data_IF_360038701385
#
_entry.id   IF_360038701385
#
_cell.length_a   1.000
_cell.length_b   1.000
_cell.length_c   1.000
_cell.angle_alpha   90.00
_cell.angle_beta   90.00
_cell.angle_gamma   90.00
#
_symmetry.space_group_name_H-M   'P 1'
#
loop_
_entity.id
_entity.type
_entity.pdbx_description
1 polymer ?
#
# COMPACT_ATOMS: atom_id res chain seq x y z
N UNK A 1 8.02 -14.52 20.33
CA UNK A 1 7.08 -13.70 19.56
C UNK A 1 6.26 -15.15 18.43
N UNK A 2 4.80 -15.28 18.54
CA UNK A 2 4.53 -16.06 17.86
C UNK A 2 5.44 -15.89 16.72
N UNK A 3 5.34 -17.39 15.20
CA UNK A 3 5.28 -17.02 14.41
C UNK A 3 3.92 -16.48 13.84
N UNK A 4 4.41 -15.73 13.37
CA UNK A 4 3.54 -14.92 11.95
C UNK A 4 3.67 -15.45 10.46
N UNK A 5 2.52 -15.99 10.09
CA UNK A 5 2.41 -16.96 8.51
C UNK A 5 2.00 -15.21 7.70
N UNK A 6 3.22 -15.31 6.66
CA UNK A 6 3.31 -14.26 5.56
C UNK A 6 2.59 -14.85 4.25
N UNK A 7 1.61 -14.21 3.85
CA UNK A 7 1.29 -14.08 2.51
C UNK A 7 1.09 -13.48 1.72
N UNK A 8 1.77 -14.07 0.06
CA UNK A 8 1.25 -12.84 -1.02
C UNK A 8 0.31 -13.61 -1.86
N UNK A 9 -0.80 -12.99 -1.67
CA UNK A 9 -1.71 -13.67 -2.95
C UNK A 9 -1.61 -12.65 -4.09
N UNK A 10 -1.94 -13.84 -5.21
CA UNK A 10 -1.90 -13.16 -6.68
C UNK A 10 -3.00 -12.41 -7.26
N UNK A 11 -4.40 -12.82 -6.26
CA UNK A 11 -5.21 -11.86 -7.14
C UNK A 11 -6.31 -11.31 -5.79
N UNK A 12 -6.94 -10.40 -5.61
CA UNK A 12 -7.77 -9.70 -4.97
C UNK A 12 -8.82 -11.23 -4.21
N UNK A 13 -9.20 -11.59 -4.64
CA UNK A 13 -10.11 -12.71 -4.61
C UNK A 13 -9.33 -13.46 -3.06
N UNK A 14 -8.15 -14.43 -3.86
CA UNK A 14 -7.26 -15.10 -2.96
C UNK A 14 -6.72 -14.08 -1.20
N UNK A 15 -6.63 -12.73 -1.66
CA UNK A 15 -6.54 -11.99 -0.65
C UNK A 15 -7.73 -12.32 0.54
N UNK A 16 -8.89 -11.56 -0.21
CA UNK A 16 -10.23 -11.64 0.00
C UNK A 16 -10.23 -13.31 1.14
N UNK A 17 -10.27 -13.98 0.76
CA UNK A 17 -10.44 -15.48 0.78
C UNK A 17 -9.45 -15.47 2.41
N UNK A 18 -7.95 -15.62 2.19
CA UNK A 18 -7.24 -15.30 3.83
C UNK A 18 -7.39 -14.59 4.46
N UNK A 19 -7.95 -13.29 4.19
CA UNK A 19 -7.95 -12.11 5.29
C UNK A 19 -9.59 -12.74 6.01
N UNK A 20 -10.68 -13.26 5.43
CA UNK A 20 -12.12 -13.68 5.85
C UNK A 20 -11.67 -15.03 6.92
N UNK A 21 -10.69 -15.84 6.02
CA UNK A 21 -10.37 -17.12 7.04
C UNK A 21 -9.43 -16.72 8.26
N UNK A 22 -8.69 -15.74 8.72
CA UNK A 22 -8.02 -14.91 9.78
C UNK A 22 -9.29 -14.55 10.67
N UNK A 23 -9.99 -13.96 10.25
CA UNK A 23 -11.19 -13.40 11.27
C UNK A 23 -10.20 -11.90 11.29
N UNK A 24 -10.80 -11.59 12.42
CA UNK A 24 -9.56 -10.16 12.83
C UNK A 24 -8.30 -9.70 12.75
N UNK A 25 -7.33 -10.76 12.84
CA UNK A 25 -6.28 -11.34 13.48
C UNK A 25 -5.05 -11.31 12.34
N UNK A 26 -5.53 -10.59 10.92
CA UNK A 26 -4.66 -10.46 9.19
C UNK A 26 -4.82 -8.75 9.32
N UNK A 27 -3.58 -9.10 9.17
CA UNK A 27 -3.05 -7.39 8.77
C UNK A 27 -2.60 -7.28 7.03
N UNK A 28 -2.84 -6.25 6.35
CA UNK A 28 -2.79 -6.24 4.94
C UNK A 28 -1.12 -5.44 4.91
N UNK A 29 -0.19 -6.01 4.29
CA UNK A 29 0.92 -5.16 3.56
C UNK A 29 1.05 -4.62 2.37
N UNK A 30 1.44 -3.37 2.23
CA UNK A 30 1.55 -2.93 0.96
C UNK A 30 2.78 -2.12 1.02
N UNK A 31 3.23 -0.91 1.39
CA UNK A 31 4.28 -0.26 1.54
C UNK A 31 5.20 -0.52 3.00
N UNK A 32 4.44 -0.83 4.16
CA UNK A 32 5.13 -1.09 5.14
C UNK A 32 5.04 -0.45 6.27
N UNK A 33 5.22 0.98 5.57
CA UNK A 33 6.56 1.86 6.42
C UNK A 33 5.91 2.47 8.15
N UNK A 34 4.50 1.75 7.94
CA UNK A 34 3.88 2.15 9.30
C UNK A 34 3.72 0.94 10.18
N UNK A 35 3.12 -0.33 9.27
CA UNK A 35 2.99 -1.84 9.46
C UNK A 35 3.90 -2.40 10.43
N UNK A 36 5.14 -2.10 9.92
CA UNK A 36 6.09 -2.78 10.52
C UNK A 36 6.87 -2.32 11.67
N UNK A 37 6.18 -0.62 11.42
CA UNK A 37 6.80 0.19 13.17
C UNK A 37 5.51 -0.53 13.94
N UNK A 38 4.18 -0.66 13.62
CA UNK A 38 3.35 -1.38 14.85
C UNK A 38 3.99 -2.52 15.04
N UNK A 39 4.46 -3.57 14.18
CA UNK A 39 4.85 -4.80 14.59
C UNK A 39 6.24 -4.74 15.33
N UNK A 40 7.34 -3.70 15.23
CA UNK A 40 8.21 -3.23 16.12
C UNK A 40 7.79 -2.90 17.59
N UNK A 41 6.81 -2.32 17.29
CA UNK A 41 6.91 -1.75 18.68
C UNK A 41 5.44 -2.73 19.72
N UNK A 42 5.28 -3.89 19.47
CA UNK A 42 4.32 -4.66 20.03
C UNK A 42 2.89 -4.13 19.72
N UNK A 43 2.91 -2.82 19.43
CA UNK A 43 0.99 -2.81 19.44
C UNK A 43 0.39 -3.60 18.74
N UNK A 44 0.55 -4.53 17.19
CA UNK A 44 -0.34 -5.63 16.61
C UNK A 44 0.43 -6.86 17.16
N UNK A 45 -0.35 -7.49 17.35
CA UNK A 45 0.05 -9.26 16.87
C UNK A 45 -0.39 -9.93 16.29
N UNK A 46 -0.58 -10.29 15.01
CA UNK A 46 -1.34 -10.95 14.09
C UNK A 46 -0.59 -12.07 13.78
N UNK A 47 -2.01 -12.80 13.53
CA UNK A 47 -1.51 -14.21 12.86
C UNK A 47 -0.74 -14.24 11.29
N UNK A 48 -1.17 -13.76 10.73
CA UNK A 48 -1.35 -13.20 8.88
C UNK A 48 -0.88 -11.83 8.43
N UNK A 49 0.45 -12.20 8.41
CA UNK A 49 0.34 -10.82 7.30
C UNK A 49 0.05 -11.06 5.55
N UNK A 50 -0.64 -9.97 5.07
CA UNK A 50 -1.20 -10.69 3.34
C UNK A 50 -0.43 -9.09 2.74
N UNK A 51 0.58 -9.54 1.89
CA UNK A 51 0.95 -8.68 1.40
C UNK A 51 0.53 -8.60 -0.14
N UNK A 52 0.03 -7.90 -0.44
CA UNK A 52 -1.08 -7.60 -1.91
C UNK A 52 0.07 -7.02 -3.03
N UNK A 53 1.18 -7.00 -2.54
CA UNK A 53 1.63 -6.21 -3.74
C UNK A 53 2.11 -7.20 -4.99
N UNK A 54 1.69 -8.32 -5.12
CA UNK A 54 1.77 -9.10 -5.75
C UNK A 54 0.36 -9.39 -6.53
N UNK A 55 -0.40 -8.42 -6.34
CA UNK A 55 -1.91 -7.96 -7.20
C UNK A 55 -1.63 -7.51 -8.10
N UNK A 56 -2.22 -7.26 -9.49
CA UNK A 56 -1.69 -6.62 -10.66
C UNK A 56 -2.55 -5.16 -10.16
N UNK A 57 -3.79 -5.24 -10.08
CA UNK A 57 -4.93 -4.26 -10.00
C UNK A 57 -4.17 -2.80 -8.75
N UNK A 58 -3.51 -3.66 -7.69
CA UNK A 58 -2.60 -2.53 -6.45
C UNK A 58 -1.36 -1.84 -6.81
N UNK A 59 -0.74 -2.37 -7.90
CA UNK A 59 0.14 -1.42 -8.64
C UNK A 59 -0.23 -0.38 -10.10
N UNK A 60 -1.57 -0.66 -10.26
CA UNK A 60 -1.73 -0.02 -11.35
C UNK A 60 -1.50 1.81 -11.06
N UNK A 61 -0.92 2.30 -12.18
CA UNK A 61 -0.54 3.49 -12.40
C UNK A 61 -1.24 4.13 -13.75
N UNK A 62 -2.30 4.27 -14.16
CA UNK A 62 -2.64 4.21 -15.17
C UNK A 62 -3.54 6.00 -15.42
N UNK A 63 -3.49 6.44 -16.24
CA UNK A 63 -4.51 7.53 -17.09
C UNK A 63 -5.88 7.29 -17.61
N UNK A 64 -7.17 7.34 -17.45
CA UNK A 64 -8.35 6.80 -18.21
C UNK A 64 -8.45 7.56 -19.44
N UNK A 65 -9.48 7.17 -20.00
CA UNK A 65 -9.67 8.13 -21.18
C UNK A 65 -10.44 9.24 -20.85
N UNK A 66 -11.26 9.31 -19.49
CA UNK A 66 -11.56 10.38 -19.42
C UNK A 66 -10.85 11.74 -18.41
N UNK A 67 -9.63 10.98 -18.72
CA UNK A 67 -8.58 12.40 -17.66
C UNK A 67 -8.68 11.67 -16.33
N UNK A 68 -8.99 11.16 -15.63
CA UNK A 68 -9.04 10.46 -14.46
C UNK A 68 -7.76 8.93 -14.33
N UNK A 69 -7.61 9.32 -13.10
CA UNK A 69 -6.21 8.43 -13.04
C UNK A 69 -6.75 7.12 -11.91
N UNK A 70 -6.62 6.01 -12.13
CA UNK A 70 -6.35 5.15 -11.23
C UNK A 70 -4.85 4.61 -10.85
N UNK A 71 -5.05 4.99 -9.24
CA UNK A 71 -3.69 4.66 -8.49
C UNK A 71 -3.93 3.39 -7.22
N UNK A 72 -3.40 2.73 -8.00
CA UNK A 72 -3.37 1.06 -7.10
C UNK A 72 -3.25 1.76 -5.37
N UNK A 73 -3.14 0.32 -4.68
CA UNK A 73 -3.30 1.15 -3.29
C UNK A 73 -2.18 0.45 -2.71
N UNK A 74 -0.83 -0.43 -3.66
CA UNK A 74 0.54 -0.42 -3.52
C UNK A 74 1.67 0.40 -4.09
N UNK A 75 0.82 1.40 -4.60
CA UNK A 75 1.70 2.11 -5.70
C UNK A 75 2.38 2.68 -4.77
N UNK A 76 3.70 2.83 -4.73
CA UNK A 76 5.07 3.75 -3.82
C UNK A 76 4.77 5.32 -4.60
N UNK A 77 5.00 6.55 -3.62
CA UNK A 77 4.77 7.58 -3.45
C UNK A 77 6.49 8.30 -4.81
N UNK A 78 7.61 7.40 -4.81
CA UNK A 78 8.60 7.53 -5.81
C UNK A 78 8.52 7.11 -7.07
N UNK A 79 7.58 6.27 -7.29
CA UNK A 79 6.78 5.87 -8.51
C UNK A 79 6.23 6.60 -9.35
N UNK A 80 4.89 6.99 -8.22
CA UNK A 80 4.25 8.48 -8.65
C UNK A 80 5.34 9.78 -9.59
N UNK A 81 6.10 9.61 -8.15
CA UNK A 81 6.81 11.02 -8.74
C UNK A 81 7.66 10.95 -9.91
N UNK A 82 7.98 9.75 -10.50
CA UNK A 82 8.31 9.32 -12.00
C UNK A 82 7.73 10.01 -13.33
N UNK A 83 6.27 9.76 -13.47
CA UNK A 83 5.58 10.15 -13.79
C UNK A 83 5.00 11.62 -14.43
N UNK A 84 5.44 11.73 -15.38
CA UNK A 84 5.22 12.83 -15.96
C UNK A 84 4.06 13.21 -16.17
N UNK A 85 3.00 12.69 -16.48
CA UNK A 85 1.82 12.98 -16.62
C UNK A 85 0.65 13.24 -15.56
N UNK A 86 0.86 12.37 -14.61
CA UNK A 86 0.47 12.88 -12.81
C UNK A 86 1.06 14.25 -12.68
N UNK A 87 2.56 14.35 -12.53
CA UNK A 87 2.61 15.33 -11.93
C UNK A 87 1.74 16.72 -12.65
N UNK A 88 2.29 16.96 -13.94
CA UNK A 88 1.23 17.78 -14.85
C UNK A 88 -0.29 18.22 -14.81
N UNK A 89 -0.68 17.12 -14.56
CA UNK A 89 -2.13 16.97 -14.59
C UNK A 89 -2.62 16.95 -13.01
N UNK A 90 -2.01 17.34 -11.79
CA UNK A 90 -2.47 16.49 -10.70
C UNK A 90 -0.74 16.72 -9.41
N UNK A 91 -0.29 18.15 -9.55
CA UNK A 91 1.02 18.41 -9.02
C UNK A 91 0.76 18.68 -7.31
N UNK A 92 -0.77 18.99 -6.90
CA UNK A 92 -0.59 18.97 -5.44
C UNK A 92 -0.84 17.61 -5.37
N UNK A 93 -1.21 16.44 -5.72
CA UNK A 93 -1.05 15.43 -5.53
C UNK A 93 -0.10 14.56 -5.18
N UNK A 94 0.99 15.10 -6.03
CA UNK A 94 2.24 14.86 -5.41
C UNK A 94 3.02 15.20 -4.73
N UNK A 95 2.94 16.94 -4.21
CA UNK A 95 3.43 17.74 -3.41
C UNK A 95 2.98 17.20 -2.33
N UNK A 96 1.68 16.80 -1.84
CA UNK A 96 1.11 15.82 -0.86
C UNK A 96 1.81 14.33 -0.45
N UNK A 97 2.09 13.85 -1.25
CA UNK A 97 2.92 12.48 -1.37
C UNK A 97 4.07 12.61 -1.10
N UNK A 98 4.98 13.36 -1.54
CA UNK A 98 6.71 14.00 -0.90
C UNK A 98 6.58 14.44 0.20
N UNK A 99 5.59 14.90 0.90
CA UNK A 99 5.91 15.28 2.22
C UNK A 99 5.44 14.01 3.29
N UNK A 100 4.74 12.78 2.62
CA UNK A 100 5.24 11.25 3.60
C UNK A 100 6.48 11.05 4.00
N UNK A 101 6.79 11.09 4.99
CA UNK A 101 8.09 10.93 5.52
C UNK A 101 9.33 11.38 4.54
N UNK A 102 10.47 10.61 4.36
CA UNK A 102 11.87 10.50 4.22
C UNK A 102 11.92 10.06 3.03
N UNK A 103 12.87 10.47 2.17
CA UNK A 103 13.20 10.15 0.40
C UNK A 103 13.00 8.32 0.59
N UNK A 104 13.31 7.83 1.85
CA UNK A 104 13.29 6.65 1.82
C UNK A 104 11.81 5.88 2.08
N UNK A 105 11.44 6.40 2.89
CA UNK A 105 9.87 6.26 3.33
C UNK A 105 9.20 6.17 1.47
N UNK A 106 9.20 7.15 0.93
CA UNK A 106 8.25 7.54 -0.20
C UNK A 106 9.40 5.90 -1.32
N UNK A 107 9.89 5.38 -1.17
CA UNK A 107 10.47 4.81 -1.86
C UNK A 107 9.12 3.83 -2.02
N UNK A 108 8.19 3.47 -0.38
CA UNK A 108 7.56 2.09 -0.27
C UNK A 108 6.11 3.02 0.08
N UNK A 109 6.33 4.02 0.63
CA UNK A 109 4.85 4.70 1.30
C UNK A 109 3.29 4.58 0.11
N UNK A 110 2.52 4.39 0.32
CA UNK A 110 1.21 4.51 -1.01
C UNK A 110 0.33 5.34 -0.41
N UNK A 111 -0.59 6.57 -1.20
CA UNK A 111 -1.49 6.58 -0.88
C UNK A 111 -2.53 5.87 0.05
N UNK A 112 -3.08 4.81 -0.36
CA UNK A 112 -3.55 3.67 -0.26
C UNK A 112 -3.40 3.42 1.29
N UNK A 113 -2.80 2.96 1.64
CA UNK A 113 -1.95 2.57 2.70
C UNK A 113 -2.25 3.69 3.63
N UNK A 114 -1.57 4.80 3.48
CA UNK A 114 -1.59 6.07 4.36
C UNK A 114 -3.57 6.41 4.92
N UNK A 115 -4.25 6.18 3.38
CA UNK A 115 -5.62 6.30 3.66
C UNK A 115 -6.24 5.26 4.40
N UNK A 116 -6.11 4.17 4.44
CA UNK A 116 -6.58 3.15 5.87
C UNK A 116 -6.17 3.62 6.89
N UNK A 117 -4.66 3.89 7.07
CA UNK A 117 -4.27 3.88 8.41
C UNK A 117 -4.83 5.55 9.19
N UNK A 118 -4.98 6.19 8.22
CA UNK A 118 -5.73 7.72 8.69
C UNK A 118 -4.90 8.28 8.98
N UNK A 119 -3.75 8.35 8.64
CA UNK A 119 -2.27 9.19 9.26
C UNK A 119 -1.83 10.11 8.16
#
# INVERSE_FOLDING_TARGET
MESIQFQKPETVDEAVKLLQGAGGDARILAGGTDLLVQLRAHMIDPSVIVDIKSIDETRELKKNADGSYTIGAAVAGAEAHEREDITADWPGVIEAWDLIGSTQIQGRASLGGNLCNAS
#
